data_IF_612259939239
#
_entry.id   IF_612259939239
#
_cell.length_a   1.000
_cell.length_b   1.000
_cell.length_c   1.000
_cell.angle_alpha   90.00
_cell.angle_beta   90.00
_cell.angle_gamma   90.00
#
_symmetry.space_group_name_H-M   'P 1'
#
loop_
_entity.id
_entity.type
_entity.pdbx_description
1 polymer ?
#
# COMPACT_ATOMS: atom_id res chain seq x y z
N UNK A 1 -6.84 -26.31 3.27
CA UNK A 1 -7.40 -25.26 2.88
C UNK A 1 -8.53 -25.09 2.20
N UNK A 2 -9.70 -24.61 2.45
CA UNK A 2 -11.33 -24.88 2.09
C UNK A 2 -11.21 -23.87 0.56
N UNK A 3 -12.29 -24.03 -0.43
CA UNK A 3 -12.16 -23.04 -1.40
C UNK A 3 -13.04 -21.49 -0.70
N UNK A 4 -13.05 -21.61 0.33
CA UNK A 4 -13.75 -20.37 1.24
C UNK A 4 -12.41 -19.52 1.90
N UNK A 5 -11.23 -20.20 2.50
CA UNK A 5 -10.15 -19.83 3.00
C UNK A 5 -9.58 -18.99 2.08
N UNK A 6 -9.28 -19.71 0.55
CA UNK A 6 -8.59 -18.95 -0.26
C UNK A 6 -9.01 -17.66 -0.83
N UNK A 7 -10.45 -17.38 -0.70
CA UNK A 7 -11.38 -16.04 -0.84
C UNK A 7 -11.19 -15.08 0.03
N UNK A 8 -11.37 -15.04 1.33
CA UNK A 8 -10.66 -14.65 2.38
C UNK A 8 -9.39 -14.11 2.64
N UNK A 9 -8.64 -14.84 1.77
CA UNK A 9 -7.18 -14.50 1.96
C UNK A 9 -6.89 -13.50 0.91
N UNK A 10 -7.52 -13.74 -0.18
CA UNK A 10 -7.35 -12.67 -1.42
C UNK A 10 -7.97 -11.86 -0.76
N UNK A 11 -9.05 -11.81 -0.93
CA UNK A 11 -10.21 -10.30 -0.15
C UNK A 11 -9.34 -9.58 0.67
N UNK A 12 -8.55 -9.75 2.10
CA UNK A 12 -7.52 -9.16 2.75
C UNK A 12 -6.51 -8.67 2.24
N UNK A 13 -5.78 -9.18 1.24
CA UNK A 13 -4.86 -9.22 0.82
C UNK A 13 -5.01 -7.80 -0.21
N UNK A 14 -6.35 -7.95 -1.08
CA UNK A 14 -6.82 -6.86 -1.50
C UNK A 14 -7.23 -5.31 -0.77
N UNK A 15 -7.53 -5.79 0.49
CA UNK A 15 -8.16 -4.44 1.18
C UNK A 15 -7.00 -3.76 1.72
N UNK A 16 -5.81 -5.06 1.80
CA UNK A 16 -4.56 -3.97 2.64
C UNK A 16 -3.60 -3.22 1.34
N UNK A 17 -4.00 -4.29 -0.26
CA UNK A 17 -3.01 -3.16 -1.06
C UNK A 17 -4.08 -1.85 -1.58
N UNK A 18 -5.39 -1.48 -1.15
CA UNK A 18 -5.90 -0.41 -1.56
C UNK A 18 -5.86 0.44 -0.08
N UNK A 19 -5.70 -0.15 1.05
CA UNK A 19 -5.09 0.70 1.96
C UNK A 19 -3.61 1.37 1.90
N UNK A 20 -3.10 0.78 1.14
CA UNK A 20 -1.70 1.27 0.51
C UNK A 20 -1.44 2.21 -0.25
N UNK A 21 -2.22 1.91 -1.23
CA UNK A 21 -2.62 3.04 -2.39
C UNK A 21 -3.32 4.20 -1.75
N UNK A 22 -4.20 4.01 -0.38
CA UNK A 22 -4.70 5.37 -0.37
C UNK A 22 -3.67 5.90 0.64
N UNK A 23 -3.00 5.80 1.52
CA UNK A 23 -1.83 6.12 2.25
C UNK A 23 -0.68 6.82 1.17
N UNK A 24 -0.36 6.26 0.25
CA UNK A 24 0.44 7.34 -0.63
C UNK A 24 -0.80 8.28 -1.17
N UNK A 25 -1.72 8.02 -1.89
CA UNK A 25 -2.35 9.04 -2.21
C UNK A 25 -2.57 10.45 -1.13
N UNK A 26 -2.66 9.91 0.44
CA UNK A 26 -2.88 10.84 1.07
C UNK A 26 -1.50 11.77 1.73
N UNK A 27 -0.57 11.18 1.75
CA UNK A 27 0.49 11.65 1.82
C UNK A 27 1.39 12.60 0.73
N UNK A 28 0.98 12.49 -0.75
CA UNK A 28 1.20 12.88 -1.77
C UNK A 28 0.49 14.49 -1.36
N UNK A 29 -1.18 14.16 -1.58
CA UNK A 29 -1.92 15.43 -1.43
C UNK A 29 -1.42 16.36 -0.06
N UNK A 30 -0.83 16.04 0.90
CA UNK A 30 -0.43 16.75 2.22
C UNK A 30 0.81 17.73 1.50
N UNK A 31 1.74 16.67 0.98
CA UNK A 31 2.63 17.46 0.79
C UNK A 31 2.09 18.76 -0.86
N UNK A 32 1.44 18.46 -1.64
CA UNK A 32 0.88 19.27 -2.46
C UNK A 32 0.59 20.35 -1.90
N UNK A 33 -0.74 20.29 -0.83
CA UNK A 33 -1.20 21.29 0.00
C UNK A 33 -0.33 22.75 0.87
N UNK A 34 1.11 21.92 0.91
CA UNK A 34 1.59 22.94 1.53
C UNK A 34 1.95 22.33 3.11
N UNK A 35 1.71 21.29 3.21
CA UNK A 35 1.73 20.90 5.07
C UNK A 35 3.05 21.17 5.59
N UNK A 36 2.69 21.80 6.71
CA UNK A 36 3.66 23.20 7.55
C UNK A 36 5.23 21.99 7.30
N UNK A 37 4.73 20.75 8.44
CA UNK A 37 6.01 19.41 8.71
C UNK A 37 6.48 18.78 7.21
N UNK A 38 6.00 18.77 6.18
CA UNK A 38 6.47 18.34 4.98
C UNK A 38 7.42 19.37 4.50
N UNK A 39 6.55 20.46 4.20
CA UNK A 39 7.45 21.59 3.71
C UNK A 39 9.04 21.80 4.56
N UNK A 40 8.82 21.72 5.83
CA UNK A 40 10.07 21.77 6.69
C UNK A 40 11.00 20.43 6.89
N UNK A 41 10.66 19.37 6.11
CA UNK A 41 11.15 17.93 6.15
C UNK A 41 10.76 17.15 4.78
N UNK A 42 11.35 17.84 3.94
CA UNK A 42 11.08 17.22 2.35
C UNK A 42 11.49 16.15 2.48
N UNK A 43 12.25 15.22 2.72
CA UNK A 43 12.83 14.21 2.85
C UNK A 43 11.81 12.84 3.52
N UNK A 44 10.85 13.56 4.30
CA UNK A 44 9.70 12.81 4.58
C UNK A 44 8.92 12.02 4.02
N UNK A 45 7.97 12.96 3.89
CA UNK A 45 7.03 12.97 2.49
C UNK A 45 7.38 11.21 1.51
N UNK A 46 8.87 11.96 0.90
CA UNK A 46 9.48 11.08 0.00
C UNK A 46 9.38 9.39 0.24
N UNK A 47 10.49 9.71 1.68
CA UNK A 47 10.63 8.62 2.56
C UNK A 47 9.49 7.59 2.45
N UNK A 48 8.26 8.13 3.36
CA UNK A 48 6.52 7.67 3.87
C UNK A 48 6.15 6.88 2.18
N UNK A 49 6.34 7.56 0.74
CA UNK A 49 5.64 7.24 -0.25
C UNK A 49 6.36 6.07 -0.76
N UNK A 50 7.78 6.37 -0.82
CA UNK A 50 8.88 4.61 -1.04
C UNK A 50 8.29 3.54 -0.15
N UNK A 51 8.08 4.15 1.00
CA UNK A 51 7.91 2.79 2.11
C UNK A 51 6.75 2.13 1.68
N UNK A 52 5.43 2.52 1.39
CA UNK A 52 4.26 2.62 1.10
C UNK A 52 4.20 1.31 -0.36
N UNK A 53 4.97 2.28 -1.50
CA UNK A 53 5.41 1.55 -2.25
C UNK A 53 5.96 0.21 -2.56
N UNK A 54 6.75 0.15 -1.99
CA UNK A 54 7.35 -1.36 -1.45
C UNK A 54 6.88 -1.87 -0.66
N UNK A 55 5.71 -1.87 0.11
CA UNK A 55 4.97 -2.52 0.17
C UNK A 55 3.97 -3.03 -0.14
N UNK A 56 3.20 -1.76 -0.90
CA UNK A 56 2.22 -2.51 -2.12
C UNK A 56 3.04 -3.68 -2.85
N UNK A 57 3.74 -3.27 -3.48
CA UNK A 57 4.67 -4.67 -4.10
C UNK A 57 4.29 -5.78 -3.60
N UNK A 58 5.09 -6.10 -2.43
CA UNK A 58 5.25 -7.23 -1.59
C UNK A 58 3.93 -7.62 -1.49
N UNK A 59 2.29 -7.38 -1.23
CA UNK A 59 1.19 -7.03 -1.27
C UNK A 59 0.68 -7.84 -2.64
N UNK A 60 0.81 -6.84 -3.58
CA UNK A 60 0.60 -7.30 -5.20
C UNK A 60 1.29 -8.40 -5.68
N UNK A 61 2.52 -8.74 -5.33
CA UNK A 61 2.91 -10.39 -5.84
C UNK A 61 2.35 -11.31 -4.71
N UNK A 62 2.12 -10.95 -3.09
CA UNK A 62 1.43 -12.13 -2.69
C UNK A 62 0.04 -12.41 -3.09
N UNK A 63 -0.68 -10.92 -3.35
CA UNK A 63 -1.96 -11.75 -4.29
C UNK A 63 -1.91 -12.59 -5.63
N UNK A 64 -0.75 -12.18 -6.76
CA UNK A 64 -0.52 -13.07 -7.88
C UNK A 64 -0.09 -14.10 -7.33
N UNK A 65 0.73 -14.69 -6.53
CA UNK A 65 0.90 -16.30 -6.20
C UNK A 65 -0.17 -16.70 -5.09
N UNK A 66 -1.35 -15.90 -4.75
CA UNK A 66 -2.30 -16.32 -4.23
C UNK A 66 -3.46 -17.22 -5.08
N UNK A 67 -3.37 -15.98 -6.27
CA UNK A 67 -4.03 -16.67 -8.08
C UNK A 67 -3.52 -17.55 -8.61
N UNK A 68 -2.17 -17.96 -8.59
CA UNK A 68 -1.81 -18.75 -9.57
C UNK A 68 -1.49 -20.14 -8.53
N UNK A 69 -1.86 -20.48 -7.32
CA UNK A 69 -1.73 -21.63 -6.70
C UNK A 69 -0.16 -21.93 -6.41
N UNK A 70 0.89 -20.89 -6.09
CA UNK A 70 2.01 -21.18 -5.17
C UNK A 70 2.25 -21.13 -4.17
#
# INVERSE_FOLDING_TARGET
MTKTDKLHKFDNLAQLALEKANAIRFVARQLANGDPLYMALPDVPVFLIKSDIEALKGILEALEKALDNE
#
